data_IF_043697835290
#
_entry.id   IF_043697835290
#
_cell.length_a   1.000
_cell.length_b   1.000
_cell.length_c   1.000
_cell.angle_alpha   90.00
_cell.angle_beta   90.00
_cell.angle_gamma   90.00
#
_symmetry.space_group_name_H-M   'P 1'
#
loop_
_entity.id
_entity.type
_entity.pdbx_description
1 polymer ?
#
# COMPACT_ATOMS: atom_id res chain seq x y z
N UNK A 1 2.78 -80.02 -22.73
CA UNK A 1 3.01 -79.59 -23.38
C UNK A 1 3.14 -78.19 -22.44
N UNK A 2 3.92 -77.37 -22.55
CA UNK A 2 4.19 -76.04 -21.54
C UNK A 2 5.30 -75.32 -22.50
N UNK A 3 4.59 -74.18 -23.41
CA UNK A 3 5.49 -73.48 -23.99
C UNK A 3 5.62 -71.92 -22.84
N UNK A 4 7.33 -72.01 -22.58
CA UNK A 4 7.95 -70.96 -22.15
C UNK A 4 7.65 -69.46 -22.89
N UNK A 5 7.16 -68.26 -22.13
CA UNK A 5 7.26 -66.85 -22.75
C UNK A 5 8.76 -66.78 -23.01
N UNK A 6 9.04 -66.20 -23.99
CA UNK A 6 10.71 -65.91 -24.37
C UNK A 6 10.17 -64.09 -24.09
N UNK A 7 10.77 -63.58 -23.56
CA UNK A 7 10.82 -62.35 -23.11
C UNK A 7 11.66 -62.07 -24.26
N UNK A 8 11.51 -60.71 -25.03
CA UNK A 8 12.83 -60.51 -26.02
C UNK A 8 12.97 -59.25 -24.87
N UNK A 9 14.37 -59.11 -24.68
CA UNK A 9 14.92 -57.79 -23.87
C UNK A 9 15.03 -56.50 -24.92
N UNK A 10 14.31 -56.17 -24.37
CA UNK A 10 13.88 -54.16 -25.08
C UNK A 10 15.42 -53.47 -25.02
N UNK A 11 15.84 -53.48 -26.03
CA UNK A 11 17.19 -52.19 -25.76
C UNK A 11 16.65 -51.13 -25.21
N UNK A 12 16.78 -50.63 -24.49
CA UNK A 12 17.31 -49.86 -23.70
C UNK A 12 18.29 -48.93 -24.17
N UNK A 13 17.22 -48.21 -25.55
CA UNK A 13 18.15 -46.94 -25.85
C UNK A 13 18.38 -45.96 -25.30
N UNK A 14 19.44 -45.19 -24.43
CA UNK A 14 19.98 -44.71 -24.09
C UNK A 14 19.97 -42.98 -23.87
N UNK A 15 18.41 -42.83 -24.01
CA UNK A 15 17.77 -41.15 -24.84
C UNK A 15 17.32 -40.67 -23.32
N UNK A 16 16.77 -41.81 -22.49
CA UNK A 16 16.40 -41.31 -21.29
C UNK A 16 16.95 -40.22 -20.46
N UNK A 17 18.32 -40.32 -20.22
CA UNK A 17 18.84 -39.09 -19.65
C UNK A 17 19.25 -37.71 -20.36
N UNK A 18 19.03 -37.60 -21.41
CA UNK A 18 19.01 -37.05 -22.23
C UNK A 18 17.43 -35.83 -22.63
N UNK A 19 16.32 -36.71 -22.27
CA UNK A 19 15.49 -36.06 -22.00
C UNK A 19 15.04 -35.87 -20.76
N UNK A 20 15.52 -36.00 -19.38
CA UNK A 20 15.26 -35.45 -18.28
C UNK A 20 16.29 -34.25 -18.37
N UNK A 21 17.27 -34.29 -18.74
CA UNK A 21 17.64 -32.78 -18.58
C UNK A 21 17.00 -31.74 -19.34
N UNK A 22 16.68 -31.78 -20.37
CA UNK A 22 15.54 -31.29 -21.39
C UNK A 22 14.64 -30.67 -20.80
N UNK A 23 13.81 -31.87 -20.02
CA UNK A 23 12.44 -31.44 -18.86
C UNK A 23 12.97 -30.55 -18.00
N UNK A 24 14.05 -31.12 -17.12
CA UNK A 24 14.60 -29.81 -16.11
C UNK A 24 14.75 -28.76 -16.52
N UNK A 25 15.44 -28.40 -17.99
CA UNK A 25 15.78 -27.35 -18.44
C UNK A 25 14.61 -26.77 -18.81
N UNK A 26 14.17 -27.22 -19.26
CA UNK A 26 12.36 -26.64 -19.77
C UNK A 26 11.78 -26.04 -18.09
N UNK A 27 11.56 -26.96 -17.75
CA UNK A 27 11.07 -26.59 -16.11
C UNK A 27 11.68 -25.60 -15.28
N UNK A 28 12.72 -25.45 -15.21
CA UNK A 28 13.85 -24.12 -14.73
C UNK A 28 13.65 -23.06 -15.19
N UNK A 29 13.30 -22.84 -16.86
CA UNK A 29 12.90 -21.78 -17.55
C UNK A 29 11.52 -20.84 -17.46
N UNK A 30 11.20 -22.26 -16.79
CA UNK A 30 9.33 -22.15 -16.43
C UNK A 30 9.41 -21.61 -15.75
N UNK A 31 9.95 -21.40 -14.41
CA UNK A 31 10.02 -21.27 -12.99
C UNK A 31 10.79 -19.99 -13.01
N UNK A 32 11.51 -19.84 -13.72
CA UNK A 32 12.74 -18.47 -13.67
C UNK A 32 11.33 -17.31 -14.31
N UNK A 33 11.09 -17.93 -15.61
CA UNK A 33 9.65 -16.85 -16.44
C UNK A 33 8.57 -16.58 -15.18
N UNK A 34 8.31 -17.42 -14.24
CA UNK A 34 7.35 -17.13 -13.23
C UNK A 34 7.89 -15.87 -11.93
N UNK A 35 8.90 -16.59 -11.42
CA UNK A 35 9.65 -15.66 -10.81
C UNK A 35 9.75 -13.94 -11.22
N UNK A 36 10.24 -13.92 -12.41
CA UNK A 36 9.93 -12.99 -12.94
C UNK A 36 8.66 -12.15 -13.02
N UNK A 37 7.66 -12.55 -13.37
CA UNK A 37 6.51 -12.48 -13.40
C UNK A 37 6.03 -12.19 -11.64
N UNK A 38 6.09 -12.48 -11.01
CA UNK A 38 6.03 -12.66 -9.09
C UNK A 38 6.61 -11.34 -8.64
N UNK A 39 7.78 -11.30 -9.45
CA UNK A 39 8.15 -9.72 -9.09
C UNK A 39 8.19 -8.47 -9.36
N UNK A 40 7.39 -8.41 -10.75
CA UNK A 40 6.87 -7.85 -11.56
C UNK A 40 5.52 -7.37 -10.83
N UNK A 41 4.75 -8.55 -10.16
CA UNK A 41 3.05 -8.20 -9.74
C UNK A 41 3.50 -7.50 -7.94
N UNK A 42 4.30 -7.90 -7.21
CA UNK A 42 5.24 -7.68 -6.32
C UNK A 42 5.33 -6.28 -6.38
N UNK A 43 6.01 -5.76 -7.45
CA UNK A 43 6.34 -4.26 -7.59
C UNK A 43 5.03 -3.01 -7.63
N UNK A 44 3.94 -3.68 -8.33
CA UNK A 44 2.71 -3.12 -8.80
C UNK A 44 2.04 -3.14 -7.64
N UNK A 45 1.81 -4.62 -6.99
CA UNK A 45 1.16 -4.33 -5.99
C UNK A 45 1.45 -3.37 -4.25
N UNK A 46 2.84 -3.19 -4.12
CA UNK A 46 3.81 -2.00 -3.42
C UNK A 46 2.91 -0.68 -3.95
N UNK A 47 2.84 -0.16 -5.02
CA UNK A 47 2.65 0.98 -5.70
C UNK A 47 0.82 1.07 -5.37
N UNK A 48 0.05 -0.02 -5.80
CA UNK A 48 -0.85 0.48 -5.23
C UNK A 48 -1.54 0.29 -4.25
N UNK A 49 -0.74 -0.31 -2.83
CA UNK A 49 -0.79 -0.03 -1.40
C UNK A 49 -0.17 1.25 -0.73
N UNK A 50 0.87 1.77 -1.69
CA UNK A 50 1.25 3.35 -1.22
C UNK A 50 0.41 3.98 -1.56
N UNK A 51 -0.30 3.98 -3.23
CA UNK A 51 -1.90 4.94 -3.34
C UNK A 51 -2.82 4.99 -2.22
N UNK A 52 -3.51 3.83 -2.42
CA UNK A 52 -4.26 3.36 -1.25
C UNK A 52 -4.21 3.72 0.06
N UNK A 53 -2.78 3.92 0.64
CA UNK A 53 -2.68 4.43 2.12
C UNK A 53 -2.27 5.82 1.89
N UNK A 54 -2.01 6.40 0.99
CA UNK A 54 -2.54 7.84 0.43
C UNK A 54 -4.08 8.54 0.92
N UNK A 55 -4.53 7.72 -0.16
CA UNK A 55 -6.20 8.18 -0.48
C UNK A 55 -7.03 7.94 1.24
N UNK A 56 -6.55 7.12 1.68
CA UNK A 56 -7.17 6.35 3.28
C UNK A 56 -6.67 7.63 3.92
N UNK A 57 -5.52 8.01 4.27
CA UNK A 57 -5.31 9.41 5.00
C UNK A 57 -5.93 10.51 4.44
N UNK A 58 -6.48 10.53 3.19
CA UNK A 58 -6.85 11.95 2.69
C UNK A 58 -8.39 12.01 3.03
N UNK A 59 -8.95 10.70 3.04
CA UNK A 59 -10.56 10.33 3.21
C UNK A 59 -10.52 10.74 5.19
N UNK A 60 -9.95 10.07 5.75
CA UNK A 60 -9.55 10.77 7.29
C UNK A 60 -9.47 12.32 7.70
N UNK A 61 -8.43 12.63 6.77
CA UNK A 61 -8.91 13.98 7.27
C UNK A 61 -9.77 14.65 6.61
N UNK A 62 -10.69 14.22 5.58
CA UNK A 62 -11.88 15.31 4.82
C UNK A 62 -12.84 14.43 6.12
N UNK A 63 -12.95 13.40 6.70
CA UNK A 63 -14.14 13.06 7.52
C UNK A 63 -14.05 13.89 8.81
N UNK A 64 -12.78 14.19 9.59
CA UNK A 64 -12.52 15.54 10.13
C UNK A 64 -12.98 16.56 9.87
N UNK A 65 -12.98 16.99 9.08
CA UNK A 65 -13.21 18.09 8.27
C UNK A 65 -14.74 17.98 8.13
N UNK A 66 -15.40 17.18 7.57
CA UNK A 66 -16.86 17.33 7.44
C UNK A 66 -17.94 16.89 9.57
N UNK A 67 -16.88 16.83 9.84
CA UNK A 67 -17.43 16.43 11.39
C UNK A 67 -17.32 17.53 12.20
N UNK A 68 -16.57 18.73 11.77
CA UNK A 68 -15.90 20.03 12.52
C UNK A 68 -17.19 21.16 12.02
N UNK A 69 -17.70 21.31 13.20
CA UNK A 69 -18.93 22.68 12.83
C UNK A 69 -18.61 23.38 12.73
N UNK A 70 -17.51 24.00 12.50
CA UNK A 70 -16.86 25.06 11.88
C UNK A 70 -17.06 24.86 10.24
N UNK A 71 -17.26 23.98 8.84
CA UNK A 71 -17.29 24.24 8.41
C UNK A 71 -18.19 24.58 7.49
N UNK A 72 -19.56 24.42 8.41
CA UNK A 72 -20.20 24.81 7.82
C UNK A 72 -20.98 25.96 8.61
N UNK A 73 -20.32 26.55 9.48
CA UNK A 73 -20.53 27.86 10.27
C UNK A 73 -19.24 28.97 10.04
N UNK A 74 -18.24 28.82 9.04
CA UNK A 74 -17.24 29.84 8.77
C UNK A 74 -17.68 31.31 8.55
N UNK A 75 -17.33 32.19 8.82
CA UNK A 75 -17.88 33.52 8.81
C UNK A 75 -17.33 33.51 7.50
N UNK A 76 -18.78 34.49 6.90
CA UNK A 76 -18.94 34.57 5.61
C UNK A 76 -17.81 35.52 5.05
N UNK A 77 -16.34 35.13 4.51
CA UNK A 77 -14.94 35.69 4.14
C UNK A 77 -14.11 35.10 4.65
N UNK A 78 -14.12 33.78 5.32
CA UNK A 78 -13.13 32.62 5.21
C UNK A 78 -14.02 31.60 4.90
N UNK A 79 -13.43 30.86 3.64
CA UNK A 79 -13.77 29.67 3.33
C UNK A 79 -13.95 28.74 4.49
N UNK A 80 -14.34 27.59 4.75
CA UNK A 80 -14.79 26.78 6.29
C UNK A 80 -12.91 25.78 5.73
N UNK A 81 -13.07 25.67 4.57
CA UNK A 81 -11.59 25.31 3.90
C UNK A 81 -10.54 25.89 4.49
N UNK A 82 -10.27 27.22 4.81
CA UNK A 82 -9.12 27.69 5.05
C UNK A 82 -8.80 27.30 6.88
N UNK A 83 -9.71 26.43 7.31
CA UNK A 83 -9.40 26.21 8.63
C UNK A 83 -8.58 24.84 8.72
N UNK A 84 -8.32 24.27 7.20
CA UNK A 84 -7.74 22.79 6.93
C UNK A 84 -6.76 23.16 6.45
N UNK A 85 -6.01 24.54 5.80
CA UNK A 85 -5.21 24.74 4.76
C UNK A 85 -3.31 25.26 5.79
N UNK A 86 -2.88 23.58 5.64
CA UNK A 86 -1.76 23.96 6.32
C UNK A 86 -0.41 23.20 5.40
N UNK A 87 0.71 23.97 5.62
CA UNK A 87 1.92 23.89 5.17
C UNK A 87 2.92 23.18 5.63
N UNK A 88 3.50 22.25 5.15
CA UNK A 88 4.19 20.92 5.98
C UNK A 88 5.50 21.91 6.23
N UNK A 89 6.43 21.10 7.53
CA UNK A 89 7.35 22.19 8.27
C UNK A 89 6.83 23.60 8.76
N UNK A 90 5.63 24.23 8.38
CA UNK A 90 5.39 25.04 9.34
C UNK A 90 4.87 24.89 10.43
N UNK A 91 5.35 25.23 11.68
CA UNK A 91 4.45 24.60 13.15
C UNK A 91 2.83 25.37 13.05
N UNK A 92 1.98 24.27 12.59
CA UNK A 92 0.53 24.32 13.26
C UNK A 92 0.43 24.97 14.31
N UNK A 93 0.21 25.93 14.51
CA UNK A 93 -0.08 27.37 15.67
C UNK A 93 -0.32 25.73 16.99
N UNK A 94 0.32 25.90 18.67
CA UNK A 94 0.45 25.14 19.33
C UNK A 94 -1.43 24.89 19.04
N UNK A 95 -1.26 23.20 18.60
CA UNK A 95 -3.21 22.64 18.82
C UNK A 95 -3.05 21.97 20.24
N UNK A 96 -4.20 22.91 20.79
CA UNK A 96 -4.46 22.23 22.02
C UNK A 96 -4.85 20.33 21.91
N UNK A 97 -5.30 20.13 23.06
CA UNK A 97 -5.89 18.50 23.04
C UNK A 97 -7.17 18.41 23.40
N UNK A 98 -7.74 18.45 22.33
CA UNK A 98 -9.35 18.51 22.14
C UNK A 98 -9.65 17.20 22.66
N UNK A 99 -9.10 16.04 22.93
CA UNK A 99 -9.67 14.97 23.99
C UNK A 99 -9.76 15.55 25.31
N UNK A 100 -9.36 16.36 26.22
CA UNK A 100 -8.98 16.83 27.34
C UNK A 100 -9.83 17.80 27.71
N UNK A 101 -9.53 18.70 27.14
CA UNK A 101 -11.14 20.09 27.18
C UNK A 101 -11.60 20.19 26.06
N UNK A 102 -13.09 20.94 26.39
CA UNK A 102 -13.78 21.46 24.99
C UNK A 102 -13.08 22.82 23.95
N UNK A 103 -12.84 21.97 22.93
CA UNK A 103 -12.46 23.62 22.10
C UNK A 103 -13.65 23.65 20.91
N UNK A 104 -13.06 25.40 20.76
CA UNK A 104 -14.25 25.59 19.45
C UNK A 104 -13.70 24.96 18.51
N UNK A 105 -14.21 25.40 17.09
CA UNK A 105 -13.45 24.78 16.13
C UNK A 105 -12.86 25.03 15.04
N UNK A 106 -12.45 26.14 15.65
CA UNK A 106 -10.87 26.57 14.92
C UNK A 106 -9.45 25.74 15.85
N UNK A 107 -10.13 25.69 17.01
CA UNK A 107 -8.73 25.02 18.09
C UNK A 107 -8.92 23.08 17.58
N UNK A 108 -10.54 22.62 17.11
CA UNK A 108 -10.64 21.17 16.73
C UNK A 108 -9.97 21.37 15.41
N UNK A 109 -9.68 22.24 14.52
CA UNK A 109 -9.25 21.64 12.84
C UNK A 109 -7.57 21.71 13.31
N UNK A 110 -6.96 22.88 14.02
CA UNK A 110 -5.60 22.58 14.84
C UNK A 110 -5.05 21.22 14.93
N UNK A 111 -5.91 21.11 16.04
CA UNK A 111 -6.20 19.49 17.04
C UNK A 111 -5.90 18.49 15.64
N UNK A 112 -6.90 18.40 14.87
CA UNK A 112 -6.91 17.42 13.78
C UNK A 112 -5.96 17.39 12.69
N UNK A 113 -5.19 18.80 12.72
CA UNK A 113 -4.02 18.67 11.47
C UNK A 113 -2.94 18.12 12.20
N UNK A 114 -2.90 18.80 13.71
CA UNK A 114 -2.00 18.35 14.46
C UNK A 114 -1.52 16.52 14.44
N UNK A 115 -2.27 16.12 14.31
CA UNK A 115 -2.87 14.68 15.19
C UNK A 115 -2.57 13.92 13.25
N UNK A 116 -2.84 14.06 12.14
CA UNK A 116 -2.92 13.79 11.08
C UNK A 116 -1.45 14.20 10.40
N UNK A 117 -0.79 15.33 10.74
CA UNK A 117 0.47 15.54 10.53
C UNK A 117 1.70 14.25 11.12
N UNK A 118 1.45 14.15 12.32
CA UNK A 118 2.17 13.01 13.31
C UNK A 118 1.40 12.10 12.90
N UNK A 119 0.14 11.33 12.49
CA UNK A 119 0.31 9.94 11.55
C UNK A 119 0.75 10.07 10.44
N UNK A 120 0.97 11.07 9.46
CA UNK A 120 1.57 10.86 8.30
C UNK A 120 3.31 10.64 8.46
N UNK A 121 3.85 11.38 9.32
CA UNK A 121 4.98 10.90 9.45
C UNK A 121 5.42 9.46 10.17
N UNK A 122 5.07 9.01 10.82
CA UNK A 122 5.26 8.12 11.88
C UNK A 122 4.75 6.75 10.22
N UNK A 123 4.13 7.17 8.97
CA UNK A 123 3.57 6.53 8.44
C UNK A 123 4.57 6.20 6.72
N UNK A 124 5.24 7.46 6.30
CA UNK A 124 6.15 7.93 5.58
C UNK A 124 7.35 8.77 6.44
N UNK A 125 8.11 8.44 7.07
CA UNK A 125 9.27 9.19 7.20
C UNK A 125 10.16 10.05 6.20
N UNK A 126 9.59 11.37 6.45
CA UNK A 126 10.74 12.47 5.21
C UNK A 126 9.63 12.71 4.31
N UNK A 127 8.57 11.90 3.87
CA UNK A 127 7.41 12.47 2.71
C UNK A 127 6.64 14.16 3.52
N UNK A 128 6.24 15.05 2.68
CA UNK A 128 5.80 15.91 3.09
C UNK A 128 4.31 15.74 2.63
N UNK A 129 3.07 16.25 2.85
CA UNK A 129 1.66 16.65 2.78
C UNK A 129 0.92 18.02 2.99
N UNK A 130 0.37 18.37 2.01
CA UNK A 130 -0.19 19.64 1.96
C UNK A 130 -1.67 19.83 1.49
N UNK A 131 -2.81 20.26 2.17
CA UNK A 131 -4.08 20.25 2.18
C UNK A 131 -4.57 21.66 2.25
#
# INVERSE_FOLDING_TARGET
>A
MLRLPTHRPSIERGVSLIESLVAMLILALGVLGLAGLQAGTLAQTRQANARATAVQMANDLLERMQTNPAVGRAPSGSSGTSLYETEWGLPGGQAPDCRTRACNAVELARHDLAQWKAAWQNQWPGADARV
#
